data_IF_123868431651
#
_entry.id   IF_123868431651
#
_cell.length_a   1.000
_cell.length_b   1.000
_cell.length_c   1.000
_cell.angle_alpha   90.00
_cell.angle_beta   90.00
_cell.angle_gamma   90.00
#
_symmetry.space_group_name_H-M   'P 1'
#
loop_
_entity.id
_entity.type
_entity.pdbx_description
1 polymer ?
#
# COMPACT_ATOMS: atom_id res chain seq x y z
N UNK A 1 -7.37 14.59 -13.95
CA UNK A 1 -6.31 14.51 -13.50
C UNK A 1 -6.56 13.24 -12.30
N UNK A 2 -5.92 12.12 -12.75
CA UNK A 2 -5.94 11.10 -12.02
C UNK A 2 -6.10 10.73 -10.64
N UNK A 3 -6.95 10.93 -9.66
CA UNK A 3 -7.07 11.01 -7.94
C UNK A 3 -7.09 9.66 -7.09
N UNK A 4 -6.04 8.26 -8.17
CA UNK A 4 -5.73 7.64 -7.40
C UNK A 4 -4.68 7.39 -6.66
N UNK A 5 -3.36 8.09 -7.11
CA UNK A 5 -2.34 8.22 -6.69
C UNK A 5 -1.81 8.65 -5.43
N UNK A 6 -2.80 9.75 -5.44
CA UNK A 6 -2.63 10.53 -3.81
C UNK A 6 -3.14 10.03 -2.82
N UNK A 7 -4.39 8.97 -2.93
CA UNK A 7 -4.70 8.08 -1.81
C UNK A 7 -3.94 7.34 -1.49
N UNK A 8 -3.43 6.78 -2.28
CA UNK A 8 -2.41 5.25 -2.03
C UNK A 8 -1.15 5.79 -1.20
N UNK A 9 -0.75 7.08 -1.21
CA UNK A 9 -0.04 7.53 -0.15
C UNK A 9 0.08 8.59 0.48
N UNK A 10 -1.03 8.87 0.74
CA UNK A 10 -1.62 9.22 2.32
C UNK A 10 -1.46 7.91 3.27
N UNK A 11 -2.59 6.61 2.59
CA UNK A 11 -2.87 5.44 3.48
C UNK A 11 -1.33 4.67 3.68
N UNK A 12 -0.32 5.13 3.11
CA UNK A 12 0.77 4.23 3.05
C UNK A 12 1.73 5.15 4.23
N UNK A 13 1.06 5.70 4.68
CA UNK A 13 1.69 6.69 5.63
C UNK A 13 1.05 6.77 7.19
N UNK A 14 -0.46 6.58 6.83
CA UNK A 14 -0.87 6.73 7.98
C UNK A 14 -1.80 5.59 8.98
N UNK A 15 -1.66 4.29 7.81
CA UNK A 15 -2.33 3.49 8.51
C UNK A 15 -1.45 1.95 8.09
N UNK A 16 -0.47 1.59 7.47
CA UNK A 16 0.28 0.56 7.36
C UNK A 16 -0.63 -0.84 6.68
N UNK A 17 -1.90 -0.30 6.00
CA UNK A 17 -2.73 -1.13 5.80
C UNK A 17 -2.62 -1.65 4.63
N UNK A 18 -1.20 -0.70 3.12
CA UNK A 18 -1.02 -1.23 2.07
C UNK A 18 -0.03 -1.91 2.18
N UNK A 19 0.18 -3.63 1.46
CA UNK A 19 1.28 -4.49 1.27
C UNK A 19 1.83 -4.35 -0.12
N UNK A 20 2.82 -4.91 -0.25
CA UNK A 20 2.76 -5.53 -1.91
C UNK A 20 2.30 -6.61 -2.12
N UNK A 21 2.33 -7.57 -3.48
CA UNK A 21 1.89 -8.47 -3.57
C UNK A 21 2.36 -9.81 -2.99
N UNK A 22 3.33 -9.91 -2.73
CA UNK A 22 4.07 -10.09 -1.66
C UNK A 22 3.52 -10.36 0.20
N UNK A 23 2.65 -9.58 0.21
CA UNK A 23 1.94 -9.54 1.36
C UNK A 23 3.15 -8.25 2.82
N UNK A 24 4.30 -7.90 2.18
CA UNK A 24 4.82 -7.07 3.31
C UNK A 24 4.23 -6.13 3.34
N UNK A 25 4.36 -5.67 4.52
CA UNK A 25 4.14 -3.53 4.78
C UNK A 25 5.42 -2.98 5.18
N UNK A 26 6.38 -3.27 4.84
CA UNK A 26 7.69 -2.51 4.86
C UNK A 26 7.71 -1.94 3.09
N UNK A 27 6.25 -1.04 2.80
CA UNK A 27 6.81 -0.10 1.83
C UNK A 27 7.31 1.19 2.15
N UNK A 28 7.44 2.27 1.11
CA UNK A 28 7.93 3.23 1.00
C UNK A 28 7.44 4.17 -0.10
N UNK A 29 6.72 4.59 -0.04
CA UNK A 29 5.80 5.46 -1.39
C UNK A 29 7.14 6.26 -1.69
N UNK A 30 7.51 6.26 -3.01
CA UNK A 30 8.07 7.39 -3.93
C UNK A 30 7.46 8.96 -4.27
N UNK A 31 8.51 9.73 -3.45
CA UNK A 31 8.08 11.11 -3.47
C UNK A 31 7.76 11.63 -4.75
N UNK A 32 7.85 11.92 -5.92
CA UNK A 32 7.53 11.68 -7.47
C UNK A 32 6.72 10.80 -8.40
N UNK A 33 6.72 9.70 -7.63
CA UNK A 33 6.01 8.55 -8.57
C UNK A 33 5.03 7.96 -7.66
N UNK A 34 4.06 7.31 -8.47
CA UNK A 34 3.26 6.55 -8.00
C UNK A 34 3.00 5.32 -8.11
N UNK A 35 4.63 4.95 -7.31
CA UNK A 35 5.37 3.83 -6.98
C UNK A 35 5.48 3.64 -5.26
N UNK A 36 5.28 2.47 -4.74
CA UNK A 36 6.23 1.75 -3.61
C UNK A 36 7.53 1.28 -3.63
N UNK A 37 7.93 1.48 -2.93
CA UNK A 37 9.44 0.64 -3.04
C UNK A 37 9.21 -0.72 -1.50
N UNK A 38 9.58 -1.82 -1.89
CA UNK A 38 8.97 -2.87 -0.85
C UNK A 38 10.41 -2.82 -0.66
N UNK A 39 10.50 -2.89 1.43
CA UNK A 39 12.15 -2.95 1.32
C UNK A 39 12.62 -4.78 1.26
N UNK A 40 11.44 -5.40 1.66
CA UNK A 40 11.63 -6.80 1.93
C UNK A 40 11.84 -7.35 0.39
N UNK A 41 10.67 -7.17 -0.32
CA UNK A 41 11.08 -7.18 -1.73
C UNK A 41 12.28 -7.11 -2.49
N UNK A 42 12.87 -5.94 -2.17
CA UNK A 42 13.94 -4.99 -2.67
C UNK A 42 13.61 -4.58 -4.08
N UNK A 43 12.38 -4.29 -4.32
CA UNK A 43 11.73 -3.85 -6.06
C UNK A 43 10.17 -2.38 -5.29
N UNK A 44 10.39 -1.68 -6.58
CA UNK A 44 9.49 -0.84 -6.62
C UNK A 44 7.87 -1.52 -7.21
N UNK A 45 6.68 -1.42 -6.59
CA UNK A 45 5.49 -1.96 -7.02
C UNK A 45 4.77 -0.37 -7.80
N UNK A 46 4.24 -0.07 -8.96
CA UNK A 46 3.15 0.50 -8.81
C UNK A 46 1.72 0.70 -8.16
N UNK A 47 1.45 1.65 -7.60
CA UNK A 47 0.40 2.00 -6.53
C UNK A 47 -0.95 0.85 -6.97
N UNK A 48 -0.90 1.18 -8.13
CA UNK A 48 -1.98 -0.36 -8.74
C UNK A 48 -2.14 -1.57 -8.20
N UNK A 49 -1.02 -1.90 -8.24
CA UNK A 49 -0.13 -3.32 -7.99
C UNK A 49 -0.33 -3.59 -6.30
N UNK A 50 -0.15 -2.76 -5.31
CA UNK A 50 -0.55 -2.48 -3.91
C UNK A 50 -1.86 -3.15 -3.39
N UNK A 51 -1.57 -3.97 -2.67
CA UNK A 51 -2.86 -4.61 -1.77
C UNK A 51 -3.44 -3.88 -0.77
N UNK A 52 -4.56 -3.17 -0.58
CA UNK A 52 -5.05 -2.66 0.67
C UNK A 52 -5.53 -4.02 1.45
N UNK A 53 -4.73 -4.52 2.51
CA UNK A 53 -5.06 -5.21 3.30
C UNK A 53 -6.25 -4.08 4.16
N UNK A 54 -6.83 -4.03 4.15
CA UNK A 54 -8.09 -3.46 4.88
C UNK A 54 -8.38 -4.89 5.14
N UNK A 55 -8.04 -5.05 6.93
CA UNK A 55 -8.17 -6.16 7.81
C UNK A 55 -10.11 -5.37 7.78
N UNK A 56 -11.31 -6.52 6.93
CA UNK A 56 -12.45 -6.00 7.24
C UNK A 56 -12.89 -7.00 8.29
N UNK A 57 -13.00 -6.09 9.42
CA UNK A 57 -13.46 -6.64 10.92
C UNK A 57 -14.98 -6.67 10.89
N UNK A 58 -15.50 -7.05 9.24
CA UNK A 58 -16.91 -8.04 9.55
C UNK A 58 -16.91 -9.57 9.28
N UNK A 59 -16.10 -10.02 10.07
CA UNK A 59 -15.68 -11.20 10.44
C UNK A 59 -15.81 -11.17 12.09
N UNK A 60 -15.37 -10.11 12.87
CA UNK A 60 -15.74 -10.64 14.09
C UNK A 60 -17.16 -11.21 14.60
N UNK A 61 -17.29 -12.22 14.67
CA UNK A 61 -18.64 -13.03 15.36
C UNK A 61 -18.28 -13.38 16.76
N UNK A 62 -18.89 -13.04 17.69
CA UNK A 62 -19.12 -12.61 19.36
C UNK A 62 -18.68 -14.03 19.85
#
# INVERSE_FOLDING_TARGET
MSNNGYRIREKLDSEYRIVCPSGHTSLSAAETTETAYCRACGRSYPFEELVDQRWDDAGRDP
#
